data_IF_583181994993
#
_entry.id   IF_583181994993
#
_cell.length_a   1.000
_cell.length_b   1.000
_cell.length_c   1.000
_cell.angle_alpha   90.00
_cell.angle_beta   90.00
_cell.angle_gamma   90.00
#
_symmetry.space_group_name_H-M   'P 1'
#
loop_
_entity.id
_entity.type
_entity.pdbx_description
1 polymer ?
#
# COMPACT_ATOMS: atom_id res chain seq x y z
N UNK A 1 -11.62 2.49 -2.52
CA UNK A 1 -10.98 3.64 -3.26
C UNK A 1 -9.11 3.61 -2.19
N UNK A 2 -8.02 3.63 -2.70
CA UNK A 2 -6.73 3.56 -1.73
C UNK A 2 -6.29 4.84 -1.76
N UNK A 3 -5.60 5.70 -0.86
CA UNK A 3 -5.29 6.67 -0.95
C UNK A 3 -4.13 6.84 -0.17
N UNK A 4 -3.12 7.10 -1.35
CA UNK A 4 -1.62 7.78 -1.00
C UNK A 4 -1.88 9.35 -0.53
N UNK A 5 -1.29 9.93 0.48
CA UNK A 5 -0.93 11.59 0.29
C UNK A 5 -0.27 11.91 0.74
N UNK A 6 0.52 13.28 0.32
CA UNK A 6 1.34 14.40 1.28
C UNK A 6 0.57 14.96 2.02
N UNK A 7 0.85 15.72 3.11
CA UNK A 7 0.33 17.03 3.53
C UNK A 7 1.59 18.03 3.95
N UNK A 8 1.60 18.97 3.15
CA UNK A 8 2.83 20.04 3.75
C UNK A 8 1.69 21.72 3.26
N UNK A 9 2.55 22.51 4.36
CA UNK A 9 1.67 24.09 4.18
C UNK A 9 1.47 24.48 2.88
N UNK A 10 1.86 24.18 1.55
CA UNK A 10 1.71 24.65 0.12
C UNK A 10 0.66 23.58 -0.61
N UNK A 11 -0.21 22.47 0.12
CA UNK A 11 -0.27 22.20 -0.87
C UNK A 11 -2.00 22.85 -1.14
N UNK A 12 -2.79 22.26 -1.83
CA UNK A 12 -4.15 22.92 -2.35
C UNK A 12 -5.43 22.83 -1.52
N UNK A 13 -5.25 21.94 -0.58
CA UNK A 13 -6.50 21.89 0.26
C UNK A 13 -5.99 22.68 1.56
N UNK A 14 -7.32 23.53 2.01
CA UNK A 14 -6.56 24.57 2.99
C UNK A 14 -7.52 24.16 4.55
N UNK A 15 -7.83 23.45 4.59
CA UNK A 15 -8.32 23.00 6.20
C UNK A 15 -7.75 21.65 6.60
N UNK A 16 -7.97 21.34 7.70
CA UNK A 16 -7.54 20.33 8.66
C UNK A 16 -7.17 18.98 8.04
N UNK A 17 -6.62 17.99 7.94
CA UNK A 17 -6.53 16.51 7.78
C UNK A 17 -7.68 16.00 8.03
N UNK A 18 -8.24 16.45 8.91
CA UNK A 18 -9.81 15.56 9.38
C UNK A 18 -10.59 15.61 8.25
N UNK A 19 -10.67 17.12 7.83
CA UNK A 19 -11.66 17.72 6.95
C UNK A 19 -11.27 17.16 5.68
N UNK A 20 -10.07 16.84 5.02
CA UNK A 20 -9.76 15.97 3.98
C UNK A 20 -10.49 14.63 4.39
N UNK A 21 -9.77 14.10 5.13
CA UNK A 21 -10.54 12.64 5.92
C UNK A 21 -12.24 12.66 5.61
N UNK A 22 -12.78 13.90 5.97
CA UNK A 22 -14.45 14.01 5.52
C UNK A 22 -14.40 14.08 4.04
N UNK A 23 -13.62 14.74 3.28
CA UNK A 23 -14.32 15.36 2.37
C UNK A 23 -14.06 13.71 1.25
N UNK A 24 -12.56 12.69 1.56
CA UNK A 24 -12.61 11.55 0.80
C UNK A 24 -13.73 10.73 1.33
N UNK A 25 -14.11 10.74 2.76
CA UNK A 25 -15.24 9.68 2.93
C UNK A 25 -16.81 9.92 2.38
N UNK A 26 -16.99 10.93 2.27
CA UNK A 26 -17.73 11.79 1.75
C UNK A 26 -18.02 11.30 0.20
N UNK A 27 -16.59 11.44 -0.75
CA UNK A 27 -16.54 11.33 -2.15
C UNK A 27 -16.91 9.54 -2.43
N UNK A 28 -16.28 8.96 -1.35
CA UNK A 28 -16.48 6.88 -1.97
C UNK A 28 -17.88 6.96 -1.27
N UNK A 29 -18.85 7.78 -0.37
CA UNK A 29 -19.87 7.69 -0.29
C UNK A 29 -20.16 6.29 1.06
N UNK A 30 -21.46 6.32 0.91
CA UNK A 30 -21.97 5.03 2.07
C UNK A 30 -21.99 3.90 1.46
N UNK A 31 -21.79 3.00 -0.10
CA UNK A 31 -21.56 1.69 -0.17
C UNK A 31 -19.92 1.79 -0.53
N UNK A 32 -19.06 2.93 -0.40
CA UNK A 32 -17.92 2.74 -0.80
C UNK A 32 -17.00 2.46 0.27
N UNK A 33 -15.64 1.84 -0.33
CA UNK A 33 -14.71 1.55 1.26
C UNK A 33 -13.18 2.44 0.69
N UNK A 34 -12.65 3.18 1.68
CA UNK A 34 -11.78 4.22 1.92
C UNK A 34 -10.21 2.83 2.79
N UNK A 35 -9.76 3.24 1.89
CA UNK A 35 -8.25 2.58 2.26
C UNK A 35 -7.14 3.37 2.42
N UNK A 36 -6.24 3.31 3.28
CA UNK A 36 -4.97 3.58 3.24
C UNK A 36 -4.16 2.98 4.09
N UNK A 37 -2.60 3.11 3.48
CA UNK A 37 -2.09 2.54 4.12
C UNK A 37 -1.05 3.05 5.37
N UNK A 38 -0.56 1.59 7.08
CA UNK A 38 -0.39 2.58 7.67
C UNK A 38 0.95 2.05 8.33
N UNK A 39 1.79 2.00 7.75
CA UNK A 39 3.17 1.14 8.02
C UNK A 39 3.58 1.75 9.38
N UNK A 40 3.99 1.37 10.44
CA UNK A 40 4.76 1.94 11.77
C UNK A 40 6.20 2.29 11.95
N UNK A 41 7.05 2.34 10.34
CA UNK A 41 7.99 3.02 9.70
C UNK A 41 7.82 3.55 8.65
N UNK A 42 9.43 3.97 8.40
CA UNK A 42 9.58 4.97 7.24
C UNK A 42 11.31 5.27 7.43
N UNK A 43 11.51 5.38 6.14
CA UNK A 43 13.00 5.25 5.92
C UNK A 43 13.67 4.24 6.41
N UNK A 44 13.37 3.01 6.22
CA UNK A 44 13.82 1.48 6.39
C UNK A 44 13.05 0.24 5.71
N UNK A 45 13.71 -0.73 5.57
CA UNK A 45 13.13 -1.85 5.32
C UNK A 45 12.58 -2.55 5.66
N UNK A 46 11.46 -3.66 5.37
CA UNK A 46 11.08 -4.30 6.44
C UNK A 46 11.61 -5.48 7.38
N UNK A 47 12.64 -5.75 6.67
CA UNK A 47 14.09 -6.43 7.60
C UNK A 47 14.34 -5.55 8.66
N UNK A 48 14.83 -4.14 8.24
CA UNK A 48 15.14 -3.34 9.16
C UNK A 48 14.57 -3.13 10.45
N UNK A 49 12.77 -3.08 9.76
CA UNK A 49 12.30 -2.67 11.41
C UNK A 49 11.75 -3.81 11.74
N UNK A 50 11.99 -5.25 11.22
CA UNK A 50 11.52 -6.43 12.38
C UNK A 50 12.31 -6.79 13.06
N UNK A 51 13.53 -6.58 12.53
CA UNK A 51 15.07 -6.89 13.03
C UNK A 51 15.00 -6.13 14.76
N UNK A 52 14.13 -4.55 14.56
CA UNK A 52 13.89 -4.00 15.52
C UNK A 52 13.19 -4.75 17.35
N UNK A 53 12.12 -5.60 16.71
CA UNK A 53 11.54 -6.65 17.27
C UNK A 53 10.49 -6.08 18.31
N UNK A 54 10.03 -4.82 17.42
CA UNK A 54 9.06 -3.82 17.84
C UNK A 54 7.68 -4.09 17.64
N UNK A 55 6.49 -4.85 18.37
CA UNK A 55 5.68 -5.06 17.98
C UNK A 55 4.79 -4.16 17.03
N UNK A 56 3.77 -4.85 16.64
CA UNK A 56 3.16 -3.17 15.85
C UNK A 56 1.36 -3.99 16.47
N UNK A 57 0.77 -2.67 17.25
CA UNK A 57 -0.12 -2.94 17.99
C UNK A 57 -1.38 -2.49 16.69
N UNK A 58 -2.22 -2.95 17.15
CA UNK A 58 -3.52 -2.62 15.85
C UNK A 58 -3.90 -1.02 16.58
N UNK A 59 -3.89 -1.12 17.74
CA UNK A 59 -4.78 0.29 18.29
C UNK A 59 -3.52 1.71 18.41
N UNK A 60 -1.97 1.23 18.81
CA UNK A 60 -1.52 1.79 19.71
C UNK A 60 -0.22 2.74 18.59
N UNK A 61 0.15 1.37 17.77
CA UNK A 61 1.61 2.06 17.26
C UNK A 61 0.66 2.96 15.97
N UNK A 62 1.52 4.01 15.71
CA UNK A 62 1.50 5.09 14.60
C UNK A 62 1.37 4.76 13.25
N UNK A 63 0.83 5.46 12.63
CA UNK A 63 1.16 5.25 10.88
C UNK A 63 2.22 6.57 10.74
N UNK A 64 3.04 5.98 10.04
CA UNK A 64 4.14 6.23 9.63
C UNK A 64 4.21 7.29 8.09
N UNK A 65 3.05 6.81 7.64
CA UNK A 65 2.35 7.18 6.43
C UNK A 65 1.77 8.43 6.17
N UNK A 66 2.51 9.41 6.92
CA UNK A 66 2.38 11.19 6.65
C UNK A 66 0.84 11.21 7.41
N UNK A 67 0.34 12.48 7.71
CA UNK A 67 0.02 13.06 9.01
C UNK A 67 -1.97 12.63 8.42
N UNK A 68 -2.23 12.75 7.21
CA UNK A 68 -3.45 11.77 6.82
C UNK A 68 -3.87 10.45 7.05
N UNK A 69 -2.89 9.71 6.80
CA UNK A 69 -3.21 8.13 7.57
C UNK A 69 -3.21 8.18 8.71
N UNK A 70 -2.52 8.66 9.70
CA UNK A 70 -2.05 8.82 11.58
C UNK A 70 -3.46 9.32 11.48
N UNK A 71 -4.16 10.97 11.17
CA UNK A 71 -5.44 10.79 11.34
C UNK A 71 -6.68 9.98 11.02
N UNK A 72 -6.74 9.50 9.68
CA UNK A 72 -7.31 8.50 9.00
C UNK A 72 -7.66 7.41 10.30
N UNK A 73 -6.30 7.06 10.77
CA UNK A 73 -6.33 5.82 11.85
C UNK A 73 -7.09 5.98 12.93
N UNK A 74 -6.84 7.36 13.62
CA UNK A 74 -7.81 7.67 15.09
C UNK A 74 -9.27 8.14 14.33
N UNK A 75 -9.68 7.86 13.34
CA UNK A 75 -11.57 8.35 13.09
C UNK A 75 -12.14 7.30 13.24
N UNK A 76 -13.33 7.60 13.62
CA UNK A 76 -14.12 6.90 14.05
C UNK A 76 -14.68 5.80 12.47
N UNK A 77 -15.05 4.80 13.27
CA UNK A 77 -15.20 3.31 12.29
C UNK A 77 -13.84 3.12 11.36
N UNK A 78 -12.68 3.39 11.78
CA UNK A 78 -11.64 2.83 10.77
C UNK A 78 -10.87 1.17 11.74
N UNK A 79 -11.20 0.59 11.08
CA UNK A 79 -10.35 -0.68 11.46
C UNK A 79 -8.40 -0.35 10.79
N UNK A 80 -8.34 -1.54 11.12
CA UNK A 80 -6.62 -1.40 11.07
C UNK A 80 -6.33 -3.29 10.77
N UNK A 81 -5.76 -3.73 9.89
CA UNK A 81 -5.48 -5.08 9.53
C UNK A 81 -4.15 -5.24 9.96
N UNK A 82 -3.79 -6.73 10.73
CA UNK A 82 -3.54 -7.49 12.04
C UNK A 82 -2.00 -7.61 10.90
N UNK A 83 -1.13 -6.70 10.77
CA UNK A 83 0.39 -7.04 9.66
C UNK A 83 1.39 -6.26 10.46
N UNK A 84 2.69 -7.26 10.58
CA UNK A 84 3.84 -6.71 11.15
C UNK A 84 4.61 -5.27 10.92
N UNK A 85 4.09 -5.68 9.39
CA UNK A 85 4.75 -4.64 8.43
C UNK A 85 4.26 -3.81 7.27
N UNK A 86 3.18 -4.37 7.39
CA UNK A 86 2.25 -3.61 5.74
C UNK A 86 0.86 -3.70 6.30
N UNK A 87 0.35 -3.09 7.45
CA UNK A 87 -1.17 -2.97 7.84
C UNK A 87 -1.76 -2.01 6.80
N UNK A 88 -3.05 -2.48 6.76
CA UNK A 88 -3.80 -1.28 5.97
C UNK A 88 -5.13 -1.15 6.74
N UNK A 89 -5.76 0.24 6.80
CA UNK A 89 -6.47 1.19 7.14
C UNK A 89 -7.82 0.46 6.40
N UNK A 90 -9.23 0.30 6.97
CA UNK A 90 -10.45 0.51 6.37
C UNK A 90 -11.38 1.25 7.16
N UNK A 91 -12.33 2.02 6.17
CA UNK A 91 -13.36 2.96 6.69
C UNK A 91 -14.54 2.74 5.75
N UNK A 92 -15.55 2.22 5.92
CA UNK A 92 -17.04 2.34 5.12
C UNK A 92 -17.40 0.77 4.65
N UNK A 93 -17.96 0.45 3.58
CA UNK A 93 -19.09 -0.84 3.35
C UNK A 93 -17.50 -2.19 3.24
N UNK A 94 -17.94 -2.83 4.21
CA UNK A 94 -17.53 -4.83 5.01
C UNK A 94 -16.00 -4.05 5.02
N UNK A 95 -15.17 -2.90 6.10
CA UNK A 95 -14.17 -2.60 6.48
C UNK A 95 -13.50 -3.44 7.23
N UNK A 96 -13.97 -4.83 7.78
CA UNK A 96 -13.33 -5.65 8.60
C UNK A 96 -13.18 -6.72 8.05
N UNK A 97 -14.38 -6.74 7.11
CA UNK A 97 -14.04 -8.06 6.36
C UNK A 97 -13.05 -8.15 4.94
N UNK A 98 -12.71 -6.83 4.86
CA UNK A 98 -11.68 -6.44 4.02
C UNK A 98 -10.31 -6.48 4.58
N UNK A 99 -10.39 -6.06 6.09
CA UNK A 99 -8.80 -6.10 6.62
C UNK A 99 -8.45 -7.61 7.23
N UNK A 100 -9.64 -8.37 7.28
CA UNK A 100 -9.52 -9.92 7.79
C UNK A 100 -8.43 -10.40 6.79
N UNK A 101 -7.98 -11.47 7.55
CA UNK A 101 -6.64 -12.79 7.25
C UNK A 101 -5.39 -12.09 6.85
N UNK A 102 -5.47 -10.89 7.34
CA UNK A 102 -3.83 -10.79 6.82
C UNK A 102 -2.76 -11.12 8.21
N UNK A 103 -3.28 -11.46 9.08
CA UNK A 103 -1.92 -12.32 10.44
C UNK A 103 -2.27 -13.54 9.86
N UNK A 104 -2.97 -14.23 8.51
CA UNK A 104 -2.87 -15.10 7.92
C UNK A 104 -1.91 -15.57 7.26
N UNK A 105 -0.97 -14.87 6.53
CA UNK A 105 -0.15 -15.33 5.08
C UNK A 105 1.35 -14.58 5.67
N UNK A 106 2.55 -15.46 5.17
CA UNK A 106 3.86 -14.94 5.16
C UNK A 106 4.41 -13.70 3.77
N UNK A 107 3.27 -13.67 2.99
CA UNK A 107 3.46 -12.39 2.26
C UNK A 107 2.49 -11.73 2.62
N UNK A 108 2.82 -10.22 2.96
CA UNK A 108 2.21 -9.23 3.65
C UNK A 108 1.04 -8.76 2.34
N UNK A 109 1.67 -8.65 1.50
CA UNK A 109 1.52 -8.27 0.22
C UNK A 109 0.85 -9.03 -1.10
N UNK A 110 0.72 -10.60 -0.65
CA UNK A 110 0.54 -11.63 -1.35
C UNK A 110 -0.73 -11.22 -1.50
N UNK A 111 -1.27 -13.10 -2.41
CA UNK A 111 -2.94 -13.28 -2.80
C UNK A 111 -3.67 -13.34 -1.65
N UNK A 112 -3.08 -13.64 -0.20
CA UNK A 112 -3.98 -14.33 0.75
C UNK A 112 -3.76 -12.87 1.29
N UNK A 113 -3.38 -11.81 1.40
CA UNK A 113 -3.23 -10.28 2.07
C UNK A 113 -4.71 -9.62 1.48
N UNK A 114 -5.27 -8.66 2.03
CA UNK A 114 -6.13 -7.55 1.79
C UNK A 114 -6.01 -7.28 0.77
N UNK A 115 -4.05 -7.23 0.11
CA UNK A 115 -4.45 -6.29 -1.58
C UNK A 115 -4.93 -7.08 -2.45
N UNK A 116 -5.08 -8.56 -2.31
CA UNK A 116 -5.97 -9.40 -3.49
C UNK A 116 -7.03 -8.81 -4.04
N UNK A 117 -7.62 -8.44 -2.56
CA UNK A 117 -9.47 -7.33 -2.50
C UNK A 117 -9.56 -6.52 -2.85
N UNK A 118 -8.25 -5.70 -3.46
CA UNK A 118 -7.79 -4.01 -3.64
C UNK A 118 -8.15 -4.68 -5.46
N UNK A 119 -7.68 -5.83 -5.69
CA UNK A 119 -7.41 -6.12 -7.20
C UNK A 119 -9.02 -6.39 -7.62
N UNK A 120 -9.15 -7.37 -6.85
CA UNK A 120 -10.71 -8.32 -7.17
C UNK A 120 -12.08 -7.04 -7.41
N UNK A 121 -11.64 -6.41 -6.53
CA UNK A 121 -12.38 -4.64 -6.38
C UNK A 121 -12.39 -3.50 -7.58
N UNK A 122 -11.48 -3.96 -8.25
CA UNK A 122 -10.55 -2.83 -8.96
C UNK A 122 -10.38 -1.58 -8.28
N UNK A 123 -9.94 -1.79 -7.59
CA UNK A 123 -9.92 -0.31 -6.55
C UNK A 123 -8.96 1.15 -7.52
N UNK A 124 -9.98 1.90 -7.56
CA UNK A 124 -9.26 3.35 -7.83
C UNK A 124 -8.20 3.85 -6.36
N UNK A 125 -6.36 3.72 -7.29
CA UNK A 125 -5.32 4.22 -6.31
C UNK A 125 -5.16 5.43 -6.56
N UNK A 126 -5.35 6.46 -5.51
CA UNK A 126 -5.20 7.52 -5.66
C UNK A 126 -3.92 8.62 -4.49
N UNK A 127 -3.02 9.24 -5.74
CA UNK A 127 -2.01 10.21 -4.61
C UNK A 127 -2.63 10.98 -5.14
N UNK A 128 -2.79 11.84 -3.84
CA UNK A 128 -2.84 13.41 -3.35
C UNK A 128 -2.23 14.28 -3.14
N UNK A 129 -1.31 14.34 -3.58
CA UNK A 129 -0.26 15.29 -3.50
C UNK A 129 0.48 14.30 -3.47
N UNK A 130 0.77 13.30 -3.33
CA UNK A 130 1.57 12.17 -3.43
C UNK A 130 1.79 11.49 -5.03
N UNK A 131 3.23 11.35 -5.44
CA UNK A 131 4.06 10.74 -6.34
C UNK A 131 3.31 8.94 -6.41
N UNK A 132 3.24 8.62 -7.83
CA UNK A 132 3.04 7.09 -8.04
C UNK A 132 4.21 5.89 -7.53
N UNK A 133 5.18 6.81 -7.12
CA UNK A 133 6.14 5.96 -6.37
C UNK A 133 6.02 5.83 -4.66
N UNK A 134 4.60 6.17 -4.20
CA UNK A 134 4.28 5.58 -2.88
C UNK A 134 2.87 4.72 -2.73
N UNK A 135 3.06 4.28 -4.03
CA UNK A 135 1.51 3.40 -4.46
C UNK A 135 2.27 2.14 -3.93
N UNK A 136 1.80 2.08 -2.69
CA UNK A 136 2.05 0.07 -2.07
C UNK A 136 1.52 -1.02 -2.95
N UNK A 137 0.67 -0.88 -3.56
CA UNK A 137 0.10 -1.76 -4.18
C UNK A 137 0.81 -2.22 -5.43
N UNK A 138 1.96 -1.39 -5.76
CA UNK A 138 3.13 -1.75 -6.70
C UNK A 138 3.37 -3.54 -6.34
N UNK A 139 3.93 -3.34 -5.05
CA UNK A 139 4.31 -4.48 -4.54
C UNK A 139 3.78 -5.67 -4.53
N UNK A 140 2.13 -5.84 -4.52
CA UNK A 140 1.53 -6.88 -4.86
C UNK A 140 1.11 -6.84 -6.23
N UNK A 141 1.83 -5.97 -6.94
CA UNK A 141 1.91 -6.30 -8.72
C UNK A 141 3.26 -6.75 -8.57
N UNK A 142 4.45 -6.86 -7.95
CA UNK A 142 5.80 -7.68 -8.26
C UNK A 142 5.37 -8.75 -7.86
N UNK A 143 4.69 -9.49 -6.43
CA UNK A 143 4.22 -10.60 -6.28
C UNK A 143 3.72 -11.16 -7.07
N UNK A 144 2.64 -10.76 -7.85
CA UNK A 144 1.92 -11.21 -9.29
C UNK A 144 2.93 -11.75 -9.58
N UNK A 145 4.35 -11.34 -10.32
CA UNK A 145 5.03 -11.15 -11.23
C UNK A 145 6.71 -12.28 -10.52
N UNK A 146 6.26 -12.29 -9.61
CA UNK A 146 7.35 -12.90 -9.01
C UNK A 146 8.46 -14.49 -10.11
N UNK A 147 7.43 -15.22 -11.03
CA UNK A 147 8.19 -16.16 -11.66
C UNK A 147 8.37 -15.57 -13.07
N UNK A 148 8.42 -14.00 -13.11
CA UNK A 148 8.88 -13.37 -14.47
C UNK A 148 10.79 -12.84 -13.88
N UNK A 149 10.63 -12.53 -12.86
CA UNK A 149 11.48 -11.70 -11.74
C UNK A 149 13.10 -12.06 -12.44
N UNK A 150 14.22 -11.06 -12.71
CA UNK A 150 15.35 -11.80 -12.84
C UNK A 150 15.91 -12.17 -11.99
N UNK A 151 15.53 -11.96 -10.57
CA UNK A 151 16.20 -12.10 -9.25
C UNK A 151 15.34 -12.57 -8.63
N UNK A 152 15.05 -13.44 -7.25
CA UNK A 152 13.64 -13.83 -6.71
C UNK A 152 13.45 -12.37 -6.01
N UNK A 153 11.55 -12.31 -5.56
CA UNK A 153 11.69 -11.29 -5.07
C UNK A 153 11.65 -10.66 -3.23
N UNK A 154 11.76 -12.01 -3.01
CA UNK A 154 11.89 -12.50 -1.55
C UNK A 154 13.55 -13.13 -1.11
N UNK A 155 13.75 -12.33 0.03
CA UNK A 155 15.17 -12.98 1.01
C UNK A 155 14.45 -14.43 1.09
N UNK A 156 15.48 -15.44 1.26
CA UNK A 156 14.91 -17.36 1.68
C UNK A 156 14.19 -17.33 2.75
N UNK A 157 14.91 -16.91 3.70
CA UNK A 157 14.37 -16.65 5.54
C UNK A 157 13.54 -16.18 5.52
N UNK A 158 12.50 -16.30 6.17
CA UNK A 158 11.51 -16.00 6.98
C UNK A 158 12.23 -14.89 8.25
N UNK A 159 11.57 -13.72 8.24
CA UNK A 159 11.63 -12.50 9.32
C UNK A 159 10.95 -12.98 10.29
N UNK A 160 10.90 -12.71 11.35
CA UNK A 160 9.98 -13.10 12.64
C UNK A 160 9.55 -11.47 12.83
N UNK A 161 8.32 -10.89 12.83
CA UNK A 161 7.51 -10.12 13.22
C UNK A 161 6.57 -9.94 14.78
N UNK A 162 6.80 -9.29 15.38
CA UNK A 162 5.67 -9.26 16.38
C UNK A 162 4.22 -8.22 16.18
N UNK A 163 3.02 -9.32 16.60
CA UNK A 163 1.74 -7.90 16.01
C UNK A 163 1.14 -8.26 17.89
N UNK A 164 0.72 -7.20 17.95
CA UNK A 164 -0.71 -6.95 18.88
C UNK A 164 -2.03 -6.81 18.43
N UNK A 165 -3.31 -7.61 18.31
CA UNK A 165 -4.60 -7.47 18.17
C UNK A 165 -5.74 -6.51 18.80
N UNK A 166 -6.58 -6.40 18.58
CA UNK A 166 -7.59 -5.67 19.17
C UNK A 166 -8.03 -6.15 20.69
N UNK A 167 -7.71 -7.03 21.27
CA UNK A 167 -8.25 -7.95 22.70
C UNK A 167 -6.79 -7.56 23.24
N UNK A 168 -5.68 -7.37 22.79
CA UNK A 168 -4.02 -7.32 23.34
C UNK A 168 -3.53 -8.18 22.82
N UNK A 169 -3.42 -9.43 22.86
CA UNK A 169 -3.08 -10.92 22.50
C UNK A 169 -1.92 -10.66 21.41
N UNK A 170 -0.04 -10.51 22.00
CA UNK A 170 0.54 -10.52 21.26
C UNK A 170 0.86 -11.81 20.37
N UNK A 171 0.88 -12.16 19.27
CA UNK A 171 1.39 -13.47 18.62
C UNK A 171 2.79 -12.70 17.27
N UNK A 172 3.49 -14.09 16.93
CA UNK A 172 3.98 -13.90 15.74
C UNK A 172 3.81 -14.13 14.60
N UNK A 173 4.27 -13.43 13.82
CA UNK A 173 4.10 -14.25 12.05
C UNK A 173 5.52 -13.67 11.19
N UNK A 174 5.79 -14.76 10.87
CA UNK A 174 6.86 -15.16 9.60
C UNK A 174 6.55 -14.87 8.68
N UNK A 175 7.53 -13.58 8.07
CA UNK A 175 6.97 -12.86 6.99
C UNK A 175 8.37 -12.91 6.31
N UNK A 176 8.01 -12.70 4.71
CA UNK A 176 8.84 -12.78 3.30
C UNK A 176 9.06 -11.02 3.62
N UNK A 177 10.35 -10.84 3.28
CA UNK A 177 10.81 -9.57 3.01
C UNK A 177 11.15 -9.32 1.52
N UNK A 178 10.89 -8.09 1.20
CA UNK A 178 11.38 -7.84 -0.55
C UNK A 178 13.19 -7.86 -0.50
N UNK A 179 13.59 -8.71 -0.99
CA UNK A 179 14.78 -8.62 -1.13
C UNK A 179 15.84 -7.44 -1.12
N UNK A 180 16.98 -7.04 -0.62
CA UNK A 180 17.34 -5.69 -1.21
C UNK A 180 17.85 -5.65 -2.47
N UNK A 181 18.29 -6.74 -3.36
CA UNK A 181 19.04 -7.13 -4.74
C UNK A 181 17.54 -6.71 -5.52
N UNK A 182 16.71 -7.40 -5.68
CA UNK A 182 15.49 -7.01 -6.06
C UNK A 182 15.55 -5.52 -6.39
N UNK A 183 15.00 -5.11 -4.82
CA UNK A 183 15.05 -3.66 -4.77
C UNK A 183 15.81 -2.83 -5.80
N UNK A 184 16.94 -3.02 -5.54
CA UNK A 184 17.62 -2.25 -6.24
C UNK A 184 17.98 -2.33 -7.73
N UNK A 185 17.49 -3.63 -8.53
CA UNK A 185 17.06 -4.20 -10.20
C UNK A 185 15.62 -3.26 -10.40
N UNK A 186 14.74 -2.73 -9.63
CA UNK A 186 13.30 -1.96 -9.74
C UNK A 186 13.81 -0.75 -10.66
N UNK A 187 13.28 -0.67 -11.63
CA UNK A 187 13.05 0.62 -12.85
C UNK A 187 11.34 0.76 -12.73
N UNK A 188 11.19 1.19 -11.96
CA UNK A 188 9.78 2.01 -11.78
C UNK A 188 9.55 3.09 -12.92
N UNK A 189 10.33 3.43 -13.05
CA UNK A 189 9.82 4.80 -14.45
C UNK A 189 9.59 3.98 -15.74
N UNK A 190 10.22 2.40 -15.83
CA UNK A 190 9.66 1.70 -17.60
C UNK A 190 8.23 1.39 -17.12
N UNK A 191 7.62 0.89 -15.74
CA UNK A 191 6.85 0.62 -15.66
C UNK A 191 5.26 1.80 -15.85
N UNK A 192 6.03 2.87 -15.16
CA UNK A 192 5.07 4.36 -15.25
C UNK A 192 4.82 4.63 -17.05
N UNK A 193 5.93 4.91 -17.50
CA UNK A 193 6.06 4.84 -18.66
C UNK A 193 5.02 4.23 -19.85
N UNK A 194 5.10 2.87 -19.58
CA UNK A 194 4.11 1.95 -20.09
C UNK A 194 2.27 2.07 -19.01
N UNK A 195 2.42 2.45 -18.58
CA UNK A 195 0.98 3.04 -17.58
C UNK A 195 0.82 4.55 -18.40
N UNK A 196 1.71 5.11 -18.95
CA UNK A 196 1.30 6.55 -19.58
C UNK A 196 0.81 5.87 -21.14
N UNK A 197 1.68 5.57 -21.39
CA UNK A 197 1.67 5.17 -22.79
C UNK A 197 0.23 4.41 -23.34
N UNK A 198 -0.36 3.47 -22.42
CA UNK A 198 -1.22 3.01 -22.54
C UNK A 198 -2.62 3.61 -21.94
N UNK A 199 -2.49 5.13 -21.64
CA UNK A 199 -3.45 5.96 -20.98
C UNK A 199 -3.88 5.47 -19.64
N UNK A 200 -3.14 3.95 -19.11
CA UNK A 200 -3.84 3.75 -17.39
C UNK A 200 -3.59 4.53 -16.23
N UNK A 201 -2.84 4.91 -16.33
CA UNK A 201 -1.72 5.81 -15.38
C UNK A 201 -2.63 7.52 -15.88
N UNK A 202 -3.33 7.98 -14.68
CA UNK A 202 -3.95 9.30 -15.16
C UNK A 202 -3.06 10.31 -13.78
N UNK A 203 -3.29 11.89 -14.59
CA UNK A 203 -2.93 12.82 -13.69
C UNK A 203 -4.04 14.27 -13.77
N UNK A 204 -3.76 14.88 -12.46
CA UNK A 204 -4.94 15.91 -12.52
C UNK A 204 -5.12 16.75 -11.66
N UNK A 205 -5.00 18.11 -11.39
CA UNK A 205 -5.46 18.95 -10.21
C UNK A 205 -6.69 19.49 -9.86
N UNK A 206 -6.92 19.86 -8.52
CA UNK A 206 -8.42 20.19 -8.13
C UNK A 206 -7.07 21.42 -7.47
N UNK A 207 -7.43 23.03 -7.71
CA UNK A 207 -6.55 24.10 -7.71
C UNK A 207 -5.11 23.45 -7.72
N UNK A 208 -4.39 23.85 -6.68
CA UNK A 208 -3.24 23.51 -6.29
C UNK A 208 -2.84 22.12 -5.93
N UNK A 209 -3.68 20.99 -5.73
CA UNK A 209 -3.58 19.79 -5.15
C UNK A 209 -2.86 19.14 -6.31
N UNK A 210 -1.82 18.51 -6.52
CA UNK A 210 -1.88 17.27 -7.51
C UNK A 210 -2.49 16.02 -7.79
N UNK A 211 -3.13 15.45 -8.23
CA UNK A 211 -3.79 14.38 -8.06
C UNK A 211 -2.55 13.29 -9.21
N UNK A 212 -2.63 12.25 -8.74
CA UNK A 212 -2.31 10.81 -10.20
C UNK A 212 -2.96 9.96 -9.12
N UNK A 213 -3.32 9.05 -10.17
CA UNK A 213 -4.44 7.94 -10.01
C UNK A 213 -4.77 6.60 -10.90
N UNK A 214 -4.92 5.67 -10.48
CA UNK A 214 -4.73 4.20 -11.36
C UNK A 214 -5.98 3.28 -10.96
N UNK A 215 -6.31 2.51 -11.85
CA UNK A 215 -6.94 1.31 -11.57
C UNK A 215 -6.16 0.31 -11.20
N UNK A 216 -6.30 -0.51 -10.02
CA UNK A 216 -5.33 -1.62 -9.63
C UNK A 216 -5.34 -3.01 -10.58
N UNK A 217 -6.57 -3.02 -11.73
CA UNK A 217 -6.18 -4.02 -12.62
C UNK A 217 -5.61 -3.54 -13.79
N UNK A 218 -5.66 -2.17 -13.94
CA UNK A 218 -4.77 -1.84 -14.90
C UNK A 218 -3.66 -1.33 -14.97
N UNK A 219 -2.88 -0.95 -13.41
CA UNK A 219 -1.47 -1.34 -12.96
C UNK A 219 -0.84 -2.58 -12.99
N UNK A 220 -1.33 -3.73 -12.79
CA UNK A 220 -1.07 -5.27 -12.93
C UNK A 220 -1.45 -5.34 -14.35
N UNK A 221 -2.03 -5.35 -15.37
CA UNK A 221 -2.39 -5.55 -16.70
C UNK A 221 -0.99 -4.67 -17.74
N UNK A 222 -0.52 -3.71 -16.84
CA UNK A 222 0.74 -2.94 -17.28
C UNK A 222 1.90 -3.58 -17.43
N UNK A 223 1.98 -3.96 -15.67
CA UNK A 223 3.05 -4.79 -15.42
C UNK A 223 3.30 -6.28 -16.07
N UNK A 224 2.29 -6.63 -16.13
CA UNK A 224 2.27 -8.30 -17.27
C UNK A 224 2.66 -7.91 -18.47
N UNK A 225 1.81 -7.17 -19.31
CA UNK A 225 2.68 -6.71 -20.30
C UNK A 225 4.12 -6.41 -20.67
N UNK A 226 4.80 -5.84 -19.80
CA UNK A 226 6.16 -5.59 -19.48
C UNK A 226 7.08 -6.80 -19.54
N UNK A 227 6.34 -7.85 -18.86
CA UNK A 227 7.07 -9.05 -18.48
C UNK A 227 6.94 -9.91 -19.42
N UNK A 228 5.52 -9.69 -20.50
CA UNK A 228 5.82 -10.73 -21.59
C UNK A 228 6.23 -10.03 -22.68
N UNK A 229 6.80 -8.97 -23.00
CA UNK A 229 7.26 -8.00 -23.86
C UNK A 229 8.92 -8.04 -23.37
N UNK A 230 9.80 -8.76 -22.55
CA UNK A 230 10.83 -8.86 -22.21
C UNK A 230 11.63 -7.49 -21.99
N UNK A 231 10.83 -6.70 -21.68
CA UNK A 231 10.86 -5.13 -21.24
C UNK A 231 10.35 -5.00 -19.80
N UNK A 232 10.54 -5.52 -19.12
CA UNK A 232 10.68 -6.08 -17.45
C UNK A 232 11.23 -4.92 -17.11
N UNK A 233 10.17 -4.08 -15.88
CA UNK A 233 10.78 -3.04 -14.70
C UNK A 233 11.61 -3.58 -14.13
N UNK A 234 12.45 -4.33 -14.03
CA UNK A 234 13.72 -5.20 -13.33
C UNK A 234 14.19 -5.13 -14.21
N UNK A 235 16.19 -5.05 -13.69
CA UNK A 235 16.96 -5.02 -14.72
C UNK A 235 17.41 -6.43 -13.95
N UNK A 236 18.46 -7.12 -14.92
CA UNK A 236 18.74 -8.47 -14.54
C UNK A 236 20.30 -8.17 -13.63
N UNK A 237 20.81 -9.06 -12.88
CA UNK A 237 21.89 -8.76 -12.58
C UNK A 237 23.00 -8.77 -12.76
#
# INVERSE_FOLDING_TARGET
>A
MVVHSSWHQHNGFRDKPADLIKALKTAVGNNGLLVMTSMPYHNMSSAEWLAKGKPMNVRRSPSMMGLVSEVFRRSEGVHRSLSATHPLLAWGKDAQDFISGHQDTDRPFGPQSPFSKLLERNALILGFDAPFSTFTFTHFVEDHLVDSLPTPLYEPELLAGKVVDYDGNESTQWLRVISPLANKQRREERLIAQLESSQALHRGRIGNTALVWIRAQALLTGAQKLALEGTHFFDHP
#
